data_IF_373730746130
#
_entry.id   IF_373730746130
#
_cell.length_a   1.000
_cell.length_b   1.000
_cell.length_c   1.000
_cell.angle_alpha   90.00
_cell.angle_beta   90.00
_cell.angle_gamma   90.00
#
_symmetry.space_group_name_H-M   'P 1'
#
loop_
_entity.id
_entity.type
_entity.pdbx_description
1 polymer ?
#
# COMPACT_ATOMS: atom_id res chain seq x y z
N UNK A 1 -21.44 9.30 22.64
CA UNK A 1 -21.80 9.08 21.30
C UNK A 1 -21.39 7.43 21.57
N UNK A 2 -22.58 6.38 21.12
CA UNK A 2 -22.40 5.42 20.82
C UNK A 2 -21.80 5.09 19.12
N UNK A 3 -21.30 3.65 18.98
CA UNK A 3 -20.75 4.15 17.39
C UNK A 3 -21.80 3.33 16.84
N UNK A 4 -22.93 2.59 17.33
CA UNK A 4 -24.26 2.54 16.46
C UNK A 4 -25.05 3.57 16.24
N UNK A 5 -25.25 4.51 16.89
CA UNK A 5 -25.66 5.50 17.20
C UNK A 5 -25.08 6.69 16.00
N UNK A 6 -23.67 6.71 15.85
CA UNK A 6 -23.17 7.48 14.79
C UNK A 6 -23.52 6.80 13.55
N UNK A 7 -23.26 5.55 13.39
CA UNK A 7 -23.74 5.03 11.99
C UNK A 7 -25.08 5.17 11.79
N UNK A 8 -26.14 5.35 12.87
CA UNK A 8 -27.29 5.50 12.44
C UNK A 8 -27.57 7.08 12.14
N UNK A 9 -26.61 7.67 12.85
CA UNK A 9 -26.60 9.75 12.50
C UNK A 9 -26.47 9.85 11.15
N UNK A 10 -25.22 9.26 10.86
CA UNK A 10 -24.33 8.95 9.23
C UNK A 10 -25.79 9.03 8.14
N UNK A 11 -26.14 7.74 8.40
CA UNK A 11 -27.32 7.42 7.22
C UNK A 11 -28.61 8.05 7.20
N UNK A 12 -29.00 9.35 8.66
CA UNK A 12 -29.95 10.51 8.40
C UNK A 12 -29.22 11.51 7.49
N UNK A 13 -28.21 11.65 7.95
CA UNK A 13 -27.26 13.56 7.52
C UNK A 13 -26.89 13.08 5.58
N UNK A 14 -26.80 11.60 5.30
CA UNK A 14 -25.71 11.65 4.00
C UNK A 14 -26.99 10.56 2.87
N UNK A 15 -27.41 11.17 2.36
CA UNK A 15 -28.12 10.17 1.13
C UNK A 15 -27.56 9.24 0.44
N UNK A 16 -26.00 9.10 0.35
CA UNK A 16 -25.60 8.01 0.20
C UNK A 16 -24.73 7.14 0.74
N UNK A 17 -25.24 7.49 2.18
CA UNK A 17 -24.75 5.99 3.09
C UNK A 17 -25.86 5.06 3.11
N UNK A 18 -24.48 3.85 3.25
CA UNK A 18 -25.74 2.39 3.30
C UNK A 18 -25.03 1.95 4.63
N UNK A 19 -26.12 2.27 5.84
CA UNK A 19 -26.10 1.67 7.27
C UNK A 19 -25.71 0.52 7.37
N UNK A 20 -26.51 -0.36 6.59
CA UNK A 20 -26.54 -1.96 6.72
C UNK A 20 -25.18 -2.64 6.00
N UNK A 21 -24.27 -1.95 5.02
CA UNK A 21 -23.02 -1.84 5.00
C UNK A 21 -22.16 -1.54 5.97
N UNK A 22 -22.49 -0.68 6.35
CA UNK A 22 -21.81 0.06 7.85
C UNK A 22 -21.46 -1.17 9.11
N UNK A 23 -22.51 -1.35 9.29
CA UNK A 23 -23.04 -2.56 10.39
C UNK A 23 -22.43 -3.82 10.23
N UNK A 24 -22.31 -3.95 8.80
CA UNK A 24 -21.58 -5.66 8.04
C UNK A 24 -20.12 -4.92 8.65
N UNK A 25 -19.79 -4.12 7.49
CA UNK A 25 -17.98 -4.16 7.87
C UNK A 25 -17.70 -3.80 9.34
N UNK A 26 -18.43 -3.35 10.39
CA UNK A 26 -17.95 -3.22 11.76
C UNK A 26 -17.87 -4.42 12.64
N UNK A 27 -18.98 -5.61 12.18
CA UNK A 27 -18.59 -7.09 12.46
C UNK A 27 -17.42 -7.68 11.84
N UNK A 28 -17.06 -7.41 10.53
CA UNK A 28 -16.23 -7.78 9.73
C UNK A 28 -14.87 -7.70 11.16
N UNK A 29 -14.62 -6.09 10.96
CA UNK A 29 -13.87 -5.40 11.90
C UNK A 29 -13.52 -5.80 13.77
N UNK A 30 -14.61 -6.79 14.08
CA UNK A 30 -14.65 -7.12 15.24
C UNK A 30 -15.24 -5.96 16.28
N UNK A 31 -15.30 -4.52 15.71
CA UNK A 31 -15.58 -2.95 16.36
C UNK A 31 -16.93 -3.48 17.11
N UNK A 32 -16.75 -3.23 18.43
CA UNK A 32 -17.96 -2.99 19.33
C UNK A 32 -18.80 -1.89 18.76
N UNK A 33 -19.99 -2.07 18.06
CA UNK A 33 -21.00 -1.22 17.92
C UNK A 33 -21.60 -0.54 19.32
N UNK A 34 -21.39 -0.85 20.33
CA UNK A 34 -22.08 -0.31 21.55
C UNK A 34 -21.05 0.58 22.32
N UNK A 35 -19.84 0.52 22.04
CA UNK A 35 -18.69 1.31 22.54
C UNK A 35 -19.05 2.53 22.33
N UNK A 36 -18.71 3.84 23.47
CA UNK A 36 -18.33 5.09 22.99
C UNK A 36 -16.89 5.68 22.61
N UNK A 37 -17.84 6.15 21.04
CA UNK A 37 -16.59 6.34 19.88
C UNK A 37 -15.14 7.44 20.34
N UNK A 38 -15.43 8.24 21.79
CA UNK A 38 -14.40 8.87 22.48
C UNK A 38 -13.58 7.79 23.50
N UNK A 39 -14.46 6.40 23.44
CA UNK A 39 -13.68 5.43 24.63
C UNK A 39 -12.38 4.07 23.46
N UNK A 40 -12.82 4.32 22.31
CA UNK A 40 -12.22 3.30 21.09
C UNK A 40 -10.65 3.70 21.13
N UNK A 41 -9.62 2.85 21.15
CA UNK A 41 -8.09 3.02 20.92
C UNK A 41 -8.14 3.32 19.67
N UNK A 42 -6.64 3.96 19.65
CA UNK A 42 -6.62 4.80 18.22
C UNK A 42 -6.31 3.25 16.80
N UNK A 43 -6.58 2.32 17.08
CA UNK A 43 -6.60 1.06 15.87
C UNK A 43 -8.24 1.11 15.77
N UNK A 44 -8.88 1.29 16.77
CA UNK A 44 -10.28 0.80 16.77
C UNK A 44 -10.83 1.82 16.27
N UNK A 45 -10.54 3.36 16.47
CA UNK A 45 -11.16 4.74 15.71
C UNK A 45 -10.83 4.86 14.33
N UNK A 46 -9.57 4.39 14.01
CA UNK A 46 -9.24 4.46 12.39
C UNK A 46 -10.65 3.28 11.87
N UNK A 47 -10.01 2.07 12.14
CA UNK A 47 -11.18 0.82 11.80
C UNK A 47 -12.62 1.43 11.86
N UNK A 48 -13.19 2.55 12.88
CA UNK A 48 -14.80 3.20 12.52
C UNK A 48 -14.63 4.24 11.58
N UNK A 49 -13.57 4.92 11.04
CA UNK A 49 -13.69 5.65 10.11
C UNK A 49 -13.67 4.72 8.81
N UNK A 50 -12.65 4.25 8.76
CA UNK A 50 -12.76 3.07 7.30
C UNK A 50 -13.96 2.10 6.98
N UNK A 51 -14.79 1.92 8.13
CA UNK A 51 -16.07 1.32 8.28
C UNK A 51 -16.95 2.70 7.38
N UNK A 52 -16.66 3.63 7.94
CA UNK A 52 -17.96 5.22 7.46
C UNK A 52 -17.77 5.05 6.27
N UNK A 53 -16.35 5.24 5.97
CA UNK A 53 -15.90 5.56 4.78
C UNK A 53 -16.43 4.79 2.93
N UNK A 54 -15.88 3.86 3.42
CA UNK A 54 -16.29 2.35 2.92
C UNK A 54 -18.05 2.07 2.57
N UNK A 55 -18.84 2.52 3.51
CA UNK A 55 -20.45 2.40 3.62
C UNK A 55 -20.92 4.10 3.04
N UNK A 56 -20.12 4.52 2.71
CA UNK A 56 -20.74 5.87 1.91
C UNK A 56 -20.64 5.60 0.09
N UNK A 57 -21.29 5.62 -0.36
CA UNK A 57 -21.34 5.87 -2.41
C UNK A 57 -20.94 7.38 -2.66
N UNK A 58 -19.86 7.15 -2.64
CA UNK A 58 -19.15 8.34 -3.34
C UNK A 58 -18.20 7.88 -4.74
N UNK A 59 -18.01 8.75 -5.92
CA UNK A 59 -17.09 8.76 -6.74
C UNK A 59 -16.25 8.69 -7.09
N UNK A 60 -15.48 9.29 -5.42
CA UNK A 60 -13.86 9.56 -4.93
C UNK A 60 -13.95 8.86 -3.25
N UNK A 61 -12.97 8.22 -3.67
CA UNK A 61 -12.80 7.61 -2.30
C UNK A 61 -11.74 8.38 -1.60
N UNK A 62 -11.36 9.18 -0.43
CA UNK A 62 -9.50 9.58 -0.33
C UNK A 62 -9.36 8.89 1.23
N UNK A 63 -8.58 8.30 0.92
CA UNK A 63 -7.77 8.18 2.36
C UNK A 63 -6.28 8.30 2.62
N UNK A 64 -6.58 8.95 3.32
CA UNK A 64 -4.93 9.33 3.95
C UNK A 64 -4.20 8.41 5.16
N UNK A 65 -2.96 7.68 5.31
CA UNK A 65 -2.45 6.65 5.91
C UNK A 65 -3.61 5.81 6.77
N UNK A 66 -4.38 5.32 6.19
CA UNK A 66 -5.65 4.31 6.27
C UNK A 66 -5.64 3.45 6.99
N UNK A 67 -4.42 2.78 6.99
CA UNK A 67 -3.67 1.53 7.74
C UNK A 67 -3.03 1.88 8.96
N UNK A 68 -3.05 3.13 9.44
CA UNK A 68 -1.76 3.52 10.56
C UNK A 68 -2.26 2.76 11.67
N UNK A 69 -1.71 2.50 12.66
CA UNK A 69 -2.36 2.08 14.32
C UNK A 69 -3.50 0.66 13.54
N UNK A 70 -3.49 -0.10 12.75
CA UNK A 70 -3.90 -1.10 13.25
C UNK A 70 -2.80 -2.05 12.96
N UNK A 71 -3.13 -3.63 13.63
CA UNK A 71 -2.18 -4.77 13.73
C UNK A 71 -2.70 -5.32 11.89
N UNK A 72 -1.67 -6.34 11.42
CA UNK A 72 -1.12 -6.97 10.64
C UNK A 72 -2.85 -7.60 9.80
N UNK A 73 -3.59 -7.90 11.19
CA UNK A 73 -4.72 -9.05 10.35
C UNK A 73 -5.97 -7.96 10.14
N UNK A 74 -5.87 -6.58 10.93
CA UNK A 74 -7.08 -6.23 10.60
C UNK A 74 -6.49 -4.77 8.68
N UNK A 75 -5.30 -4.70 9.00
CA UNK A 75 -4.67 -4.30 7.83
C UNK A 75 -4.93 -4.77 6.57
N UNK A 76 -4.98 -6.09 6.63
CA UNK A 76 -4.96 -7.22 5.59
C UNK A 76 -6.34 -6.81 5.17
N UNK A 77 -7.52 -7.18 6.22
CA UNK A 77 -9.12 -7.31 5.87
C UNK A 77 -8.95 -6.35 5.51
N UNK A 78 -8.74 -4.56 5.52
CA UNK A 78 -9.06 -3.58 5.28
C UNK A 78 -8.82 -3.68 3.31
N UNK A 79 -7.70 -3.94 3.27
CA UNK A 79 -7.34 -4.60 1.94
C UNK A 79 -8.37 -4.98 0.83
N UNK A 80 -8.76 -6.37 1.63
CA UNK A 80 -9.31 -6.97 1.25
C UNK A 80 -10.52 -6.72 0.59
N UNK A 81 -11.46 -6.03 1.92
CA UNK A 81 -12.85 -5.17 1.74
C UNK A 81 -12.43 -4.13 0.75
N UNK A 82 -11.38 -3.26 0.70
CA UNK A 82 -11.59 -2.33 -0.05
C UNK A 82 -11.54 -2.72 -1.61
N UNK A 83 -10.88 -3.97 -1.94
CA UNK A 83 -10.95 -4.52 -2.88
C UNK A 83 -12.45 -5.01 -3.63
N UNK A 84 -13.41 -5.94 -2.75
CA UNK A 84 -14.19 -6.14 -2.84
C UNK A 84 -15.35 -5.13 -2.73
N UNK A 85 -15.21 -3.71 -2.46
CA UNK A 85 -15.68 -2.89 -2.54
C UNK A 85 -15.76 -2.36 -4.33
N UNK A 86 -14.17 -2.18 -4.08
CA UNK A 86 -13.65 -1.41 -6.18
C UNK A 86 -14.67 -2.63 -6.92
N UNK A 87 -14.40 -3.51 -6.30
CA UNK A 87 -15.16 -4.60 -7.63
C UNK A 87 -16.70 -4.91 -7.86
N UNK A 88 -17.48 -4.51 -6.77
CA UNK A 88 -18.97 -4.58 -6.70
C UNK A 88 -19.64 -2.55 -7.18
N UNK A 89 -18.37 -1.58 -6.77
CA UNK A 89 -18.90 -0.67 -6.73
C UNK A 89 -17.63 0.55 -7.37
N UNK A 90 -17.02 -0.06 -8.76
CA UNK A 90 -16.24 0.84 -9.36
C UNK A 90 -16.10 2.08 -9.25
N UNK A 91 -15.01 2.85 -8.77
CA UNK A 91 -14.96 4.37 -8.19
C UNK A 91 -13.79 4.39 -7.80
N UNK A 92 -13.00 6.18 -8.13
CA UNK A 92 -12.02 6.50 -7.86
C UNK A 92 -11.34 6.03 -6.59
N UNK A 93 -10.61 5.25 -5.87
CA UNK A 93 -9.77 5.43 -5.10
C UNK A 93 -8.54 5.90 -4.96
N UNK A 94 -8.00 7.03 -3.57
CA UNK A 94 -6.91 7.82 -3.87
C UNK A 94 -6.24 7.22 -2.09
N UNK A 95 -5.46 6.42 -2.38
CA UNK A 95 -4.52 6.15 -1.00
C UNK A 95 -3.36 7.12 -0.91
N UNK A 96 -3.18 7.94 0.02
CA UNK A 96 -2.13 8.61 0.47
C UNK A 96 -1.38 7.43 1.15
N UNK A 97 0.11 7.07 1.41
CA UNK A 97 0.69 6.56 2.83
C UNK A 97 1.94 5.87 2.17
N UNK A 98 2.83 6.04 3.18
CA UNK A 98 4.36 5.57 3.25
C UNK A 98 4.91 3.95 2.91
N UNK A 99 3.63 3.12 3.26
CA UNK A 99 3.65 1.85 3.69
C UNK A 99 3.15 1.35 2.13
N UNK A 100 4.40 1.44 0.96
CA UNK A 100 4.76 1.32 -0.52
C UNK A 100 4.07 -0.02 -0.78
N UNK A 101 4.94 -0.96 0.00
CA UNK A 101 4.70 -2.22 -0.13
C UNK A 101 3.31 -3.33 0.19
N UNK A 102 2.42 -2.53 0.99
CA UNK A 102 1.12 -3.17 0.79
C UNK A 102 0.15 -2.79 -0.08
N UNK A 103 0.00 -1.47 -0.83
CA UNK A 103 -0.36 -1.09 -1.49
C UNK A 103 -0.11 -1.33 -3.17
N UNK A 104 1.06 -1.42 -2.82
CA UNK A 104 1.99 -2.04 -4.41
C UNK A 104 1.67 -2.59 -5.18
N UNK A 105 0.39 -3.84 -4.94
CA UNK A 105 0.03 -4.78 -5.97
C UNK A 105 -1.95 -4.12 -6.10
N UNK A 106 -2.66 -2.91 -5.29
CA UNK A 106 -3.40 -2.89 -5.60
C UNK A 106 -3.45 -1.97 -6.24
N UNK A 107 -2.76 -1.09 -6.58
CA UNK A 107 -2.55 0.43 -7.05
C UNK A 107 -2.37 0.18 -8.97
N UNK A 108 -3.03 0.86 -9.54
CA UNK A 108 -2.80 0.96 -11.24
C UNK A 108 -2.05 1.99 -11.16
N UNK A 109 -2.04 3.57 -10.13
CA UNK A 109 -1.17 4.59 -10.26
C UNK A 109 -0.54 4.75 -9.06
N UNK A 110 0.79 5.32 -9.56
CA UNK A 110 1.61 5.71 -8.81
C UNK A 110 1.98 7.16 -8.94
N UNK A 111 1.89 8.32 -7.93
CA UNK A 111 2.19 9.44 -7.79
C UNK A 111 3.37 9.62 -6.55
N UNK A 112 4.12 9.90 -6.68
CA UNK A 112 5.92 10.40 -6.05
C UNK A 112 5.63 11.32 -5.83
N UNK A 113 5.31 12.31 -4.06
CA UNK A 113 5.74 13.10 -4.14
C UNK A 113 6.31 13.56 -2.82
N UNK A 114 7.05 14.52 -3.27
CA UNK A 114 8.49 14.98 -2.16
C UNK A 114 8.13 16.35 -2.14
N UNK A 115 8.80 17.42 -0.63
CA UNK A 115 8.84 18.65 -0.26
C UNK A 115 8.08 19.49 -1.08
N UNK A 116 6.16 19.09 -1.52
CA UNK A 116 5.44 19.53 -2.42
C UNK A 116 5.40 19.60 -3.82
N UNK A 117 6.39 18.58 -4.42
CA UNK A 117 6.53 18.71 -6.30
C UNK A 117 6.29 17.30 -6.27
N UNK A 118 5.53 16.57 -7.25
CA UNK A 118 5.45 15.75 -7.44
C UNK A 118 7.01 15.10 -8.41
N UNK A 119 7.90 14.10 -7.96
CA UNK A 119 9.15 13.52 -8.42
C UNK A 119 8.36 12.94 -9.51
N UNK A 120 7.38 11.51 -9.67
CA UNK A 120 7.18 10.93 -10.74
C UNK A 120 5.84 10.64 -10.60
N UNK A 121 5.07 9.94 -11.79
CA UNK A 121 3.90 9.83 -11.95
C UNK A 121 4.01 8.53 -13.19
N UNK A 122 3.33 7.29 -12.95
CA UNK A 122 3.47 6.10 -13.83
C UNK A 122 2.43 5.13 -13.23
N UNK A 123 2.31 4.42 -14.34
CA UNK A 123 1.79 2.92 -14.30
C UNK A 123 2.29 1.82 -12.99
N UNK A 124 1.61 1.68 -12.26
CA UNK A 124 2.60 0.15 -11.33
C UNK A 124 3.01 -0.43 -12.30
N UNK A 125 3.08 -1.05 -12.83
CA UNK A 125 3.55 -1.51 -14.33
C UNK A 125 4.66 -1.15 -14.92
N UNK A 126 4.30 0.15 -14.92
CA UNK A 126 5.70 0.91 -15.99
C UNK A 126 6.74 0.87 -14.48
N UNK A 127 6.52 0.95 -13.31
CA UNK A 127 7.66 0.90 -12.02
C UNK A 127 7.80 -0.12 -11.60
N UNK A 128 7.44 -0.90 -11.81
CA UNK A 128 7.70 -2.25 -12.02
C UNK A 128 8.51 -3.08 -13.09
N UNK A 129 7.92 -2.73 -14.07
CA UNK A 129 9.61 -2.46 -15.32
C UNK A 129 10.57 -2.34 -15.35
N UNK A 130 10.55 -0.68 -14.58
CA UNK A 130 11.51 -0.06 -14.57
C UNK A 130 13.11 -0.50 -13.81
N UNK A 131 12.78 -1.59 -13.25
CA UNK A 131 14.44 -2.34 -12.34
C UNK A 131 13.77 -3.60 -12.50
N UNK A 132 14.92 -4.14 -12.31
CA UNK A 132 14.92 -5.60 -11.27
C UNK A 132 15.86 -5.20 -9.87
N UNK A 133 15.76 -6.82 -8.97
CA UNK A 133 16.67 -7.10 -8.22
C UNK A 133 17.39 -8.60 -8.91
N UNK A 134 18.13 -8.81 -8.25
CA UNK A 134 18.79 -9.96 -8.42
C UNK A 134 19.26 -10.21 -7.46
N UNK A 135 19.39 -12.00 -6.94
CA UNK A 135 19.43 -12.24 -5.59
C UNK A 135 20.48 -13.40 -5.65
N UNK A 136 21.08 -13.69 -4.98
CA UNK A 136 22.02 -15.23 -5.11
C UNK A 136 22.90 -14.96 -3.80
N UNK A 137 24.47 -15.84 -3.96
CA UNK A 137 25.47 -15.21 -2.91
C UNK A 137 25.99 -13.66 -3.28
N UNK A 138 25.94 -13.16 -2.20
CA UNK A 138 26.93 -12.28 -2.45
C UNK A 138 28.20 -12.43 -3.53
N UNK A 139 28.90 -13.15 -3.56
CA UNK A 139 29.71 -13.00 -4.58
C UNK A 139 29.40 -13.17 -5.96
N UNK A 140 28.56 -13.34 -5.87
CA UNK A 140 28.17 -13.58 -7.18
C UNK A 140 27.08 -12.57 -7.96
N UNK A 141 26.67 -11.96 -6.91
CA UNK A 141 25.55 -10.81 -6.54
C UNK A 141 26.49 -9.54 -7.11
N UNK A 142 27.84 -9.32 -6.37
CA UNK A 142 28.63 -8.38 -6.32
C UNK A 142 28.94 -8.93 -7.96
N UNK A 143 29.32 -9.68 -8.22
CA UNK A 143 30.54 -9.61 -9.58
C UNK A 143 29.12 -9.30 -10.69
N UNK A 144 27.90 -9.80 -10.62
CA UNK A 144 26.91 -9.43 -11.52
C UNK A 144 26.84 -7.93 -11.98
N UNK A 145 26.71 -7.34 -10.67
CA UNK A 145 26.45 -5.53 -10.24
C UNK A 145 27.78 -4.94 -10.86
N UNK A 146 29.06 -5.64 -11.01
CA UNK A 146 30.14 -4.74 -11.25
C UNK A 146 30.51 -3.91 -13.05
N UNK A 147 30.19 -2.87 -12.55
CA UNK A 147 29.95 -1.70 -13.40
C UNK A 147 27.93 -1.32 -14.14
N UNK A 148 27.63 -1.78 -13.01
CA UNK A 148 26.17 -1.75 -13.37
C UNK A 148 25.79 -0.14 -12.41
N UNK A 149 24.62 0.26 -12.61
CA UNK A 149 24.20 1.45 -11.43
C UNK A 149 22.80 0.74 -10.84
N UNK A 150 23.64 0.40 -9.58
CA UNK A 150 22.92 -0.35 -8.03
C UNK A 150 21.83 0.85 -7.59
N UNK A 151 20.68 0.71 -7.14
CA UNK A 151 19.99 0.97 -6.39
C UNK A 151 20.87 0.81 -5.25
N UNK A 152 20.08 -0.07 -4.60
CA UNK A 152 20.48 -0.55 -3.30
C UNK A 152 21.21 -1.87 -3.20
N UNK A 153 21.51 -2.41 -2.61
CA UNK A 153 21.81 -4.09 -1.80
C UNK A 153 21.77 -4.34 0.10
N UNK A 154 20.57 -5.67 -0.40
CA UNK A 154 20.87 -5.76 0.78
C UNK A 154 21.48 -7.28 0.93
N UNK A 155 22.16 -7.33 2.45
CA UNK A 155 23.20 -8.32 2.20
C UNK A 155 22.97 -8.96 3.73
N UNK A 156 22.65 -10.44 3.95
CA UNK A 156 22.37 -11.11 5.01
C UNK A 156 22.99 -12.74 5.37
N UNK A 157 23.87 -12.66 6.32
CA UNK A 157 24.69 -14.62 6.09
C UNK A 157 25.49 -14.97 4.59
N UNK A 158 25.82 -13.92 4.12
CA UNK A 158 26.35 -14.68 2.54
C UNK A 158 25.48 -14.78 1.18
N UNK A 159 23.94 -14.14 1.58
CA UNK A 159 23.52 -14.04 0.33
C UNK A 159 23.06 -12.48 0.04
N UNK A 160 22.95 -12.26 -1.20
CA UNK A 160 22.68 -10.65 -1.10
C UNK A 160 21.64 -10.50 -2.13
N UNK A 161 21.07 -9.61 -2.22
CA UNK A 161 19.75 -9.01 -2.89
C UNK A 161 20.54 -7.71 -3.88
N UNK A 162 20.36 -7.26 -4.81
CA UNK A 162 20.79 -6.17 -5.57
C UNK A 162 19.54 -5.61 -6.37
N UNK A 163 19.10 -4.23 -6.43
CA UNK A 163 18.14 -3.63 -6.70
C UNK A 163 19.12 -2.88 -7.65
N UNK A 164 18.73 -2.73 -9.13
CA UNK A 164 18.84 -2.52 -10.90
C UNK A 164 17.63 -1.64 -11.18
N UNK A 165 17.97 -0.52 -12.05
CA UNK A 165 17.34 0.10 -12.87
C UNK A 165 17.55 -0.81 -14.46
N UNK A 166 16.43 -0.48 -15.39
CA UNK A 166 16.63 -0.74 -16.26
C UNK A 166 16.21 -2.46 -16.65
N UNK A 167 16.85 -3.63 -17.55
CA UNK A 167 16.66 -4.41 -17.74
C UNK A 167 17.40 -5.65 -17.50
N UNK A 168 17.32 -6.85 -16.83
CA UNK A 168 18.16 -7.80 -16.23
C UNK A 168 19.45 -7.98 -17.90
N UNK A 169 20.68 -7.99 -17.75
CA UNK A 169 21.67 -8.51 -18.40
C UNK A 169 21.84 -9.94 -18.20
N UNK A 170 21.44 -10.70 -19.39
CA UNK A 170 21.23 -11.89 -19.59
C UNK A 170 22.68 -12.63 -19.94
N UNK A 171 23.29 -11.77 -20.30
CA UNK A 171 25.19 -12.33 -20.16
C UNK A 171 25.82 -12.37 -19.11
N UNK A 172 25.26 -11.87 -18.41
CA UNK A 172 25.95 -11.97 -16.81
C UNK A 172 24.92 -13.32 -16.13
N UNK A 173 23.92 -12.91 -16.76
CA UNK A 173 22.94 -14.31 -15.56
C UNK A 173 23.70 -15.65 -15.52
N UNK A 174 23.66 -16.28 -14.38
CA UNK A 174 23.96 -17.89 -14.29
C UNK A 174 22.85 -18.69 -13.60
N UNK A 175 23.10 -19.88 -13.50
CA UNK A 175 22.00 -20.44 -12.39
C UNK A 175 22.38 -20.56 -10.84
N UNK A 176 23.02 -19.37 -10.87
CA UNK A 176 23.21 -19.15 -8.99
C UNK A 176 22.27 -17.67 -8.83
N UNK A 177 21.78 -17.60 -9.62
CA UNK A 177 21.26 -15.79 -9.62
C UNK A 177 19.57 -15.71 -10.52
N UNK A 178 18.82 -15.28 -9.31
CA UNK A 178 17.89 -14.94 -9.47
C UNK A 178 17.25 -14.13 -9.84
N UNK A 179 16.57 -13.62 -10.48
CA UNK A 179 15.68 -11.98 -11.11
C UNK A 179 14.58 -11.75 -10.59
N UNK A 180 13.68 -10.88 -10.32
CA UNK A 180 12.49 -10.65 -9.65
C UNK A 180 12.49 -9.15 -9.95
N UNK A 181 11.32 -8.74 -10.61
CA UNK A 181 10.66 -6.69 -10.65
C UNK A 181 11.53 -6.26 -9.33
N UNK A 182 11.31 -4.87 -9.73
CA UNK A 182 12.87 -4.40 -8.37
C UNK A 182 11.39 -4.23 -7.28
N UNK A 183 11.43 -4.05 -6.13
CA UNK A 183 10.79 -3.57 -5.28
C UNK A 183 10.48 -1.54 -4.78
N UNK A 184 8.91 -1.77 -5.01
CA UNK A 184 8.63 -0.16 -4.96
C UNK A 184 9.00 0.61 -4.39
N UNK A 185 9.11 0.04 -2.83
CA UNK A 185 9.58 0.64 -1.92
C UNK A 185 11.45 1.36 -2.09
N UNK A 186 11.51 -0.04 -2.28
CA UNK A 186 13.54 0.52 -2.72
C UNK A 186 13.76 1.60 -3.93
N UNK A 187 12.87 1.56 -5.29
CA UNK A 187 12.42 2.25 -5.64
C UNK A 187 12.38 3.84 -5.52
N UNK A 188 11.38 3.57 -4.70
CA UNK A 188 10.57 5.57 -3.98
C UNK A 188 12.11 5.74 -3.43
N UNK A 189 12.55 5.12 -2.33
CA UNK A 189 13.73 5.62 -0.86
C UNK A 189 15.07 6.29 -2.09
N UNK A 190 14.94 5.47 -3.51
CA UNK A 190 16.48 6.29 -4.54
C UNK A 190 15.92 7.06 -4.97
N UNK A 191 14.70 7.27 -5.48
CA UNK A 191 14.08 8.75 -6.43
C UNK A 191 14.26 9.83 -4.95
N UNK A 192 13.58 9.94 -4.02
CA UNK A 192 13.84 10.60 -2.38
C UNK A 192 14.92 11.32 -2.40
N UNK A 193 16.25 10.28 -2.38
CA UNK A 193 17.51 10.60 -2.20
C UNK A 193 18.11 11.48 -2.94
N UNK A 194 17.89 11.31 -4.29
CA UNK A 194 18.32 11.55 -5.90
C UNK A 194 17.77 13.31 -5.59
N UNK A 195 17.22 13.98 -5.35
CA UNK A 195 16.44 14.71 -5.03
C UNK A 195 16.61 15.88 -4.18
N UNK A 196 18.06 15.41 -3.25
CA UNK A 196 18.92 16.53 -2.55
C UNK A 196 20.17 16.81 -3.99
#
# INVERSE_FOLDING_TARGET
MHVDDFIEQMGRFHEGFDAKRAKRLAKAFDLDVKAKTGALSTGYRTICQLVLALSLDADYLLLDEPVLGLDAAHRELFYQLLMEDYLERPRTVVIATHLIEEVANLVERVTIIDEGRVLMQASADELRSSGYSVSGRAADVRAYCEGLDVLDVDELGGVAVAYLLGTPDAERLNDRLDTAPVNLQKLFVKLTEKGE
#
